data_IF_691188891929
#
_entry.id   IF_691188891929
#
_cell.length_a   1.000
_cell.length_b   1.000
_cell.length_c   1.000
_cell.angle_alpha   90.00
_cell.angle_beta   90.00
_cell.angle_gamma   90.00
#
_symmetry.space_group_name_H-M   'P 1'
#
loop_
_entity.id
_entity.type
_entity.pdbx_description
1 polymer ?
#
# COMPACT_ATOMS: atom_id res chain seq x y z
N UNK A 1 -10.58 7.70 -18.43
CA UNK A 1 -11.79 7.17 -17.61
C UNK A 1 -10.99 6.31 -16.33
N UNK A 2 -12.31 6.05 -15.56
CA UNK A 2 -12.01 5.65 -14.37
C UNK A 2 -12.22 4.67 -13.98
N UNK A 3 -11.22 3.09 -13.81
CA UNK A 3 -11.86 1.71 -13.21
C UNK A 3 -11.52 1.54 -11.93
N UNK A 4 -12.41 0.44 -11.27
CA UNK A 4 -12.36 0.11 -9.88
C UNK A 4 -12.97 -1.13 -10.15
N UNK A 5 -12.13 -2.15 -9.13
CA UNK A 5 -12.84 -3.62 -9.44
C UNK A 5 -12.56 -4.35 -8.07
N UNK A 6 -13.36 -5.25 -7.98
CA UNK A 6 -13.87 -5.79 -6.74
C UNK A 6 -14.16 -7.83 -7.40
N UNK A 7 -13.59 -8.89 -6.35
CA UNK A 7 -14.21 -9.94 -6.72
C UNK A 7 -14.77 -10.61 -5.16
N UNK A 8 -15.95 -10.94 -5.90
CA UNK A 8 -16.78 -12.02 -4.82
C UNK A 8 -16.94 -13.33 -5.31
N UNK A 9 -17.65 -13.84 -4.56
CA UNK A 9 -18.37 -15.35 -4.77
C UNK A 9 -19.71 -15.91 -5.20
N UNK A 10 -20.63 -14.77 -5.05
CA UNK A 10 -21.59 -14.81 -5.49
C UNK A 10 -22.26 -14.15 -6.40
N UNK A 11 -22.92 -14.49 -7.82
CA UNK A 11 -23.08 -13.80 -8.88
C UNK A 11 -24.78 -13.28 -8.94
N UNK A 12 -25.13 -13.39 -8.43
CA UNK A 12 -26.64 -13.29 -7.65
C UNK A 12 -26.87 -12.51 -7.10
N UNK A 13 -26.41 -11.95 -5.83
CA UNK A 13 -25.98 -10.36 -5.28
C UNK A 13 -25.71 -9.55 -5.84
N UNK A 14 -24.49 -9.68 -6.73
CA UNK A 14 -24.36 -8.71 -7.86
C UNK A 14 -25.10 -8.38 -8.46
N UNK A 15 -25.56 -9.20 -9.52
CA UNK A 15 -26.67 -9.14 -10.26
C UNK A 15 -28.01 -8.37 -10.13
N UNK A 16 -28.53 -8.72 -9.04
CA UNK A 16 -29.40 -8.15 -8.23
C UNK A 16 -29.47 -6.51 -8.03
N UNK A 17 -28.08 -6.33 -7.69
CA UNK A 17 -27.24 -5.12 -7.20
C UNK A 17 -27.49 -4.09 -8.30
N UNK A 18 -27.07 -4.81 -9.56
CA UNK A 18 -26.67 -3.68 -10.70
C UNK A 18 -28.07 -3.63 -11.66
N UNK A 19 -29.25 -5.08 -11.74
CA UNK A 19 -30.69 -4.67 -12.31
C UNK A 19 -31.46 -3.52 -11.07
N UNK A 20 -31.02 -3.94 -10.05
CA UNK A 20 -31.94 -2.30 -9.42
C UNK A 20 -31.82 -1.17 -9.05
N UNK A 21 -30.53 -0.56 -9.52
CA UNK A 21 -30.36 0.77 -9.68
C UNK A 21 -31.11 1.29 -10.51
N UNK A 22 -31.94 2.22 -10.28
CA UNK A 22 -32.42 3.50 -11.38
C UNK A 22 -31.50 3.65 -12.67
N UNK A 23 -32.21 3.49 -14.09
CA UNK A 23 -31.75 3.52 -15.04
C UNK A 23 -30.98 2.47 -15.29
N UNK A 24 -30.84 1.19 -14.58
CA UNK A 24 -29.97 0.18 -15.37
C UNK A 24 -30.44 -0.20 -16.49
N UNK A 25 -29.52 -0.55 -17.34
CA UNK A 25 -29.76 -1.13 -18.74
C UNK A 25 -28.55 -2.28 -19.01
N UNK A 26 -29.02 -3.74 -19.55
CA UNK A 26 -28.48 -4.61 -20.00
C UNK A 26 -27.99 -4.31 -21.33
N UNK A 27 -26.75 -3.79 -21.52
CA UNK A 27 -26.16 -3.13 -23.01
C UNK A 27 -25.37 -4.48 -23.80
N UNK A 28 -25.09 -5.71 -23.05
CA UNK A 28 -23.78 -6.38 -23.40
C UNK A 28 -23.46 -7.20 -22.98
N UNK A 29 -22.91 -8.30 -23.35
CA UNK A 29 -22.05 -10.13 -23.05
C UNK A 29 -22.62 -10.76 -24.00
N UNK A 30 -21.85 -12.12 -23.31
CA UNK A 30 -21.67 -13.57 -23.95
C UNK A 30 -23.10 -14.31 -23.77
N UNK A 31 -24.03 -13.80 -22.65
CA UNK A 31 -25.13 -14.68 -22.54
C UNK A 31 -26.38 -13.94 -22.93
N UNK A 32 -27.54 -15.20 -22.78
CA UNK A 32 -28.40 -14.85 -23.23
C UNK A 32 -29.32 -14.76 -22.19
N UNK A 33 -29.67 -14.85 -20.68
CA UNK A 33 -30.25 -14.19 -19.85
C UNK A 33 -30.85 -12.45 -20.17
N UNK A 34 -31.56 -12.08 -19.52
CA UNK A 34 -32.17 -10.85 -19.75
C UNK A 34 -32.29 -10.72 -18.47
N UNK A 35 -32.33 -11.09 -17.19
CA UNK A 35 -32.65 -10.58 -16.19
C UNK A 35 -31.61 -11.12 -15.08
N UNK A 36 -31.43 -10.50 -13.57
CA UNK A 36 -30.42 -11.20 -12.70
C UNK A 36 -30.69 -12.84 -11.82
N UNK A 37 -32.06 -12.98 -12.64
CA UNK A 37 -32.52 -15.01 -12.00
C UNK A 37 -31.71 -15.83 -13.50
N UNK A 38 -32.07 -15.43 -15.00
CA UNK A 38 -31.33 -16.16 -15.72
C UNK A 38 -30.08 -15.73 -15.96
N UNK A 39 -29.17 -14.97 -15.91
CA UNK A 39 -28.19 -15.11 -15.65
C UNK A 39 -27.05 -15.49 -14.75
N UNK A 40 -27.95 -15.49 -13.38
CA UNK A 40 -27.19 -16.43 -12.30
C UNK A 40 -27.36 -17.68 -12.73
N UNK A 41 -27.99 -18.17 -13.10
CA UNK A 41 -28.39 -19.96 -13.67
C UNK A 41 -27.42 -20.01 -14.99
N UNK A 42 -27.04 -19.02 -15.62
CA UNK A 42 -26.15 -19.37 -16.87
C UNK A 42 -25.23 -19.19 -16.47
N UNK A 43 -24.66 -18.30 -15.09
CA UNK A 43 -22.99 -18.68 -14.38
C UNK A 43 -22.94 -19.38 -13.96
N UNK A 44 -23.60 -20.34 -13.52
CA UNK A 44 -23.66 -21.77 -13.18
C UNK A 44 -22.61 -22.91 -13.85
N UNK A 45 -22.87 -22.27 -14.81
CA UNK A 45 -22.26 -23.54 -16.38
C UNK A 45 -20.54 -23.23 -16.36
N UNK A 46 -19.77 -21.87 -15.43
CA UNK A 46 -18.48 -21.40 -15.07
C UNK A 46 -18.30 -22.21 -13.94
N UNK A 47 -19.65 -21.91 -12.71
CA UNK A 47 -19.01 -22.42 -11.56
C UNK A 47 -19.38 -24.09 -11.65
N UNK A 48 -19.84 -24.81 -12.31
CA UNK A 48 -19.90 -26.64 -12.40
C UNK A 48 -18.39 -26.50 -12.65
N UNK A 49 -17.36 -26.01 -13.78
CA UNK A 49 -16.13 -26.29 -14.13
C UNK A 49 -15.12 -26.35 -12.82
N UNK A 50 -15.26 -25.69 -11.99
CA UNK A 50 -14.30 -25.23 -10.96
C UNK A 50 -15.65 -24.91 -9.62
N UNK A 51 -15.96 -25.99 -8.88
CA UNK A 51 -16.70 -25.94 -7.39
C UNK A 51 -16.24 -24.90 -6.32
N UNK A 52 -14.81 -26.19 -6.15
CA UNK A 52 -13.72 -24.86 -5.17
C UNK A 52 -13.45 -23.83 -5.25
N UNK A 53 -13.42 -22.95 -6.62
CA UNK A 53 -12.93 -21.46 -6.95
C UNK A 53 -13.45 -20.58 -5.58
N UNK A 54 -12.38 -19.87 -4.91
CA UNK A 54 -12.66 -18.77 -4.21
C UNK A 54 -13.00 -17.68 -4.90
N UNK A 55 -13.61 -16.55 -4.24
CA UNK A 55 -14.33 -15.51 -5.59
C UNK A 55 -13.84 -15.53 -6.99
N UNK A 56 -14.84 -16.07 -7.34
CA UNK A 56 -15.04 -16.82 -8.92
C UNK A 56 -15.75 -15.20 -9.52
N UNK A 57 -16.37 -14.19 -8.95
CA UNK A 57 -17.18 -13.53 -10.02
C UNK A 57 -15.99 -12.14 -9.20
N UNK A 58 -16.04 -11.40 -10.96
CA UNK A 58 -15.47 -10.28 -11.05
C UNK A 58 -16.41 -8.97 -11.80
N UNK A 59 -16.44 -8.25 -10.45
CA UNK A 59 -16.87 -7.15 -10.75
C UNK A 59 -16.19 -5.83 -11.09
N UNK A 60 -16.22 -5.12 -12.60
CA UNK A 60 -15.42 -4.09 -12.66
C UNK A 60 -16.47 -3.10 -12.91
N UNK A 61 -16.09 -1.76 -12.83
CA UNK A 61 -16.55 -0.89 -13.46
C UNK A 61 -15.74 0.24 -13.99
N UNK A 62 -16.24 1.00 -14.88
CA UNK A 62 -15.78 1.84 -16.19
C UNK A 62 -16.25 3.55 -16.14
N UNK A 63 -15.84 4.18 -15.51
CA UNK A 63 -16.48 5.35 -15.66
C UNK A 63 -15.75 6.60 -16.52
N UNK A 64 -16.55 7.66 -16.70
CA UNK A 64 -15.89 8.35 -17.88
C UNK A 64 -16.04 9.76 -16.73
N UNK A 65 -15.22 10.63 -17.42
CA UNK A 65 -14.55 12.28 -16.81
C UNK A 65 -16.44 12.59 -17.02
N UNK A 66 -16.74 13.44 -16.00
CA UNK A 66 -17.68 14.47 -16.35
C UNK A 66 -17.80 15.52 -17.66
N UNK A 67 -18.81 14.61 -18.46
CA UNK A 67 -19.12 15.55 -19.64
C UNK A 67 -19.17 14.70 -20.99
N UNK A 68 -18.61 13.79 -20.44
CA UNK A 68 -18.53 12.70 -21.74
C UNK A 68 -19.41 11.42 -21.59
N UNK A 69 -19.69 11.30 -22.76
CA UNK A 69 -20.23 10.04 -22.74
C UNK A 69 -20.37 9.21 -24.25
N UNK A 70 -20.92 7.85 -24.24
CA UNK A 70 -20.29 7.34 -25.22
C UNK A 70 -21.70 6.10 -25.35
N UNK A 71 -21.97 5.65 -26.66
CA UNK A 71 -23.08 4.79 -26.88
C UNK A 71 -22.92 3.73 -26.38
N UNK A 72 -23.93 2.79 -26.58
CA UNK A 72 -23.83 1.63 -26.03
C UNK A 72 -22.97 0.70 -26.62
N UNK A 73 -23.34 0.68 -27.67
CA UNK A 73 -22.34 -0.22 -29.08
C UNK A 73 -20.82 0.23 -28.35
N UNK A 74 -20.21 1.54 -27.94
CA UNK A 74 -18.95 1.84 -27.64
C UNK A 74 -18.44 1.73 -26.30
N UNK A 75 -19.58 1.27 -25.66
CA UNK A 75 -19.36 1.13 -24.02
C UNK A 75 -18.96 -0.71 -24.34
N UNK A 76 -19.68 -1.42 -24.89
CA UNK A 76 -19.57 -2.99 -24.92
C UNK A 76 -18.32 -2.91 -25.90
N UNK A 77 -17.97 -2.94 -26.74
CA UNK A 77 -16.66 -2.66 -27.05
C UNK A 77 -15.56 -2.37 -26.24
N UNK A 78 -16.09 -1.33 -25.82
CA UNK A 78 -14.38 -1.20 -24.37
C UNK A 78 -14.64 -1.95 -24.00
N UNK A 79 -15.66 -2.64 -23.22
CA UNK A 79 -15.89 -3.61 -21.77
C UNK A 79 -15.34 -4.96 -22.25
N UNK A 80 -15.37 -5.63 -23.68
CA UNK A 80 -15.27 -6.67 -24.41
C UNK A 80 -13.76 -6.56 -24.52
N UNK A 81 -13.07 -5.68 -24.89
CA UNK A 81 -11.38 -4.84 -25.31
C UNK A 81 -10.99 -4.97 -23.60
N UNK A 82 -11.33 -4.59 -22.93
CA UNK A 82 -10.99 -4.62 -21.66
C UNK A 82 -10.99 -6.10 -20.91
N UNK A 83 -12.33 -6.40 -21.05
CA UNK A 83 -11.63 -8.03 -20.80
C UNK A 83 -10.90 -9.27 -20.96
N UNK A 84 -10.68 -9.15 -23.09
CA UNK A 84 -9.87 -9.50 -23.23
C UNK A 84 -8.71 -9.29 -22.53
N UNK A 85 -8.01 -8.08 -22.73
CA UNK A 85 -6.33 -7.61 -22.37
C UNK A 85 -6.65 -7.94 -20.87
N UNK A 86 -6.95 -7.97 -20.24
CA UNK A 86 -7.44 -8.81 -18.70
C UNK A 86 -7.48 -10.12 -18.39
N UNK A 87 -7.41 -11.10 -19.60
CA UNK A 87 -7.37 -12.46 -19.79
C UNK A 87 -8.50 -12.92 -19.39
N UNK A 88 -10.25 -12.27 -19.59
CA UNK A 88 -11.30 -12.89 -19.80
C UNK A 88 -11.78 -13.15 -20.82
N UNK A 89 -11.07 -13.51 -22.39
CA UNK A 89 -10.96 -14.35 -23.80
C UNK A 89 -11.83 -15.28 -23.64
N UNK A 90 -12.07 -16.36 -22.66
CA UNK A 90 -13.04 -17.42 -22.46
C UNK A 90 -13.98 -17.71 -21.62
N UNK A 91 -14.73 -16.83 -20.98
CA UNK A 91 -15.64 -16.19 -19.60
C UNK A 91 -16.74 -15.98 -19.96
N UNK A 92 -17.71 -15.87 -18.97
CA UNK A 92 -19.01 -15.69 -19.47
C UNK A 92 -18.65 -14.15 -18.79
N UNK A 93 -19.49 -13.57 -19.38
CA UNK A 93 -19.68 -11.92 -18.26
C UNK A 93 -21.11 -11.31 -18.97
N UNK A 94 -21.72 -9.98 -18.71
CA UNK A 94 -22.41 -9.38 -18.93
C UNK A 94 -21.60 -7.79 -18.07
N UNK A 95 -22.41 -6.77 -19.08
CA UNK A 95 -22.56 -5.32 -19.34
C UNK A 95 -23.58 -4.80 -18.86
N UNK A 96 -23.90 -4.10 -17.52
CA UNK A 96 -24.89 -3.28 -17.48
C UNK A 96 -24.11 -1.29 -17.54
N UNK A 97 -25.12 -0.86 -18.10
CA UNK A 97 -25.07 0.45 -17.88
C UNK A 97 -25.67 1.49 -16.73
N UNK A 98 -25.19 1.87 -16.50
CA UNK A 98 -26.19 3.36 -15.25
C UNK A 98 -25.96 4.55 -16.31
N UNK A 99 -26.96 5.44 -16.04
CA UNK A 99 -26.91 6.98 -16.79
C UNK A 99 -27.54 7.62 -15.40
N UNK A 100 -27.96 7.04 -14.19
CA UNK A 100 -28.25 7.75 -12.91
C UNK A 100 -27.10 8.70 -11.97
N UNK A 101 -26.25 8.90 -13.08
CA UNK A 101 -25.13 9.44 -12.22
C UNK A 101 -24.67 10.68 -12.81
N UNK A 102 -23.84 11.76 -12.42
CA UNK A 102 -22.94 12.72 -13.51
C UNK A 102 -22.06 12.01 -14.62
N UNK A 103 -21.84 10.94 -14.01
CA UNK A 103 -20.50 10.02 -14.53
C UNK A 103 -21.12 9.09 -15.47
N UNK A 104 -20.65 9.34 -17.12
CA UNK A 104 -21.20 7.61 -17.73
C UNK A 104 -20.71 6.65 -17.51
N UNK A 105 -21.23 5.56 -17.09
CA UNK A 105 -20.42 4.34 -16.69
C UNK A 105 -21.11 3.10 -16.86
N UNK A 106 -20.26 2.03 -16.51
CA UNK A 106 -20.93 0.59 -16.89
C UNK A 106 -19.91 -0.25 -15.85
N UNK A 107 -20.99 -0.93 -15.68
CA UNK A 107 -20.35 -2.08 -14.82
C UNK A 107 -20.49 -3.77 -15.32
N UNK A 108 -19.51 -4.61 -14.96
CA UNK A 108 -18.70 -5.29 -15.97
C UNK A 108 -19.17 -6.40 -14.70
N UNK A 109 -19.67 -7.82 -14.95
CA UNK A 109 -20.14 -9.16 -14.34
C UNK A 109 -19.43 -9.96 -14.96
N UNK A 110 -18.41 -10.54 -14.65
CA UNK A 110 -17.50 -11.56 -15.55
C UNK A 110 -17.28 -12.73 -14.60
N UNK A 111 -17.70 -14.35 -14.99
CA UNK A 111 -16.69 -15.39 -14.30
C UNK A 111 -15.27 -15.00 -14.64
N UNK A 112 -14.64 -15.40 -13.39
CA UNK A 112 -13.68 -15.31 -13.29
C UNK A 112 -12.76 -16.74 -13.60
N UNK A 113 -13.93 -18.31 -13.89
CA UNK A 113 -13.90 -19.12 -14.45
C UNK A 113 -13.50 -19.51 -15.87
N UNK A 114 -12.21 -19.98 -16.52
CA UNK A 114 -12.32 -19.94 -18.06
C UNK A 114 -13.26 -21.20 -18.21
N UNK A 115 -13.73 -20.95 -19.36
CA UNK A 115 -15.05 -22.13 -20.08
C UNK A 115 -14.11 -23.22 -20.47
N UNK A 116 -13.16 -23.04 -21.16
CA UNK A 116 -11.82 -23.38 -21.86
C UNK A 116 -11.53 -24.45 -20.80
N UNK A 117 -11.20 -24.55 -19.78
CA UNK A 117 -10.08 -24.85 -18.76
C UNK A 117 -10.50 -24.92 -17.20
N UNK A 118 -11.61 -24.53 -17.26
CA UNK A 118 -12.01 -24.73 -15.40
C UNK A 118 -10.93 -23.47 -14.54
N UNK A 119 -9.53 -22.97 -15.33
CA UNK A 119 -9.06 -21.91 -14.42
C UNK A 119 -9.42 -20.68 -13.97
N UNK A 120 -8.94 -20.84 -13.09
CA UNK A 120 -9.46 -19.21 -12.84
C UNK A 120 -8.46 -17.67 -13.46
N UNK A 121 -8.78 -16.67 -13.63
CA UNK A 121 -8.30 -15.87 -14.71
C UNK A 121 -6.98 -15.27 -13.23
N UNK A 122 -5.83 -15.41 -13.53
CA UNK A 122 -5.15 -14.98 -12.74
C UNK A 122 -5.31 -13.29 -12.42
N UNK A 123 -4.93 -12.94 -11.11
CA UNK A 123 -5.38 -11.76 -10.34
C UNK A 123 -3.79 -11.07 -9.97
N UNK A 124 -2.36 -11.48 -10.38
CA UNK A 124 -1.92 -11.19 -9.85
C UNK A 124 -1.28 -9.86 -10.83
N UNK A 125 -1.25 -8.78 -10.24
CA UNK A 125 -0.94 -6.98 -10.15
C UNK A 125 -2.02 -6.69 -11.27
N UNK A 126 -3.43 -7.03 -11.09
CA UNK A 126 -4.70 -6.62 -11.64
C UNK A 126 -4.65 -5.28 -11.59
N UNK A 127 -4.55 -4.82 -10.52
CA UNK A 127 -4.97 -3.35 -10.85
C UNK A 127 -4.51 -2.72 -11.63
N UNK A 128 -2.35 -2.79 -11.62
CA UNK A 128 -1.86 -2.06 -12.07
C UNK A 128 -2.09 -2.31 -14.08
N UNK A 129 -2.69 -3.55 -14.39
CA UNK A 129 -2.78 -3.91 -15.53
C UNK A 129 -4.10 -3.08 -15.81
N UNK A 130 -5.42 -3.36 -15.04
CA UNK A 130 -6.53 -2.56 -15.21
C UNK A 130 -5.97 -1.19 -15.65
N UNK A 131 -4.96 -0.61 -15.03
CA UNK A 131 -5.06 1.12 -15.12
C UNK A 131 -3.95 1.52 -16.33
N UNK A 132 -3.61 0.01 -16.96
CA UNK A 132 -2.36 0.48 -17.85
C UNK A 132 -3.80 0.37 -19.19
N UNK A 133 -4.68 -0.54 -19.34
CA UNK A 133 -5.68 -1.27 -20.37
C UNK A 133 -6.23 0.00 -20.52
N UNK A 134 -7.05 0.93 -19.51
CA UNK A 134 -7.67 1.92 -19.06
C UNK A 134 -6.87 3.20 -20.02
N UNK A 135 -5.41 2.92 -19.66
CA UNK A 135 -4.78 4.32 -20.53
C UNK A 135 -5.02 3.93 -21.94
N UNK A 136 -4.43 3.01 -22.17
CA UNK A 136 -4.74 2.49 -23.47
C UNK A 136 -6.12 2.68 -24.36
N UNK A 137 -6.91 1.99 -23.95
CA UNK A 137 -8.47 2.60 -24.11
C UNK A 137 -8.71 3.88 -24.20
N UNK A 138 -8.46 4.59 -23.20
CA UNK A 138 -8.76 6.34 -23.31
C UNK A 138 -7.95 6.91 -24.68
N UNK A 139 -6.79 6.23 -25.12
CA UNK A 139 -5.97 6.85 -26.52
C UNK A 139 -6.94 6.77 -27.60
N UNK A 140 -7.06 4.83 -27.76
CA UNK A 140 -7.79 4.36 -28.67
C UNK A 140 -9.00 4.87 -29.28
N UNK A 141 -9.98 5.01 -28.08
CA UNK A 141 -11.23 5.58 -28.11
C UNK A 141 -11.57 7.36 -28.57
N UNK A 142 -10.24 8.02 -27.97
CA UNK A 142 -9.92 9.57 -28.12
C UNK A 142 -10.84 10.14 -26.87
N UNK A 143 -10.43 9.31 -25.80
CA UNK A 143 -11.25 10.26 -24.98
C UNK A 143 -10.45 10.85 -24.39
N UNK A 144 -11.09 11.70 -23.33
CA UNK A 144 -10.01 12.22 -22.00
C UNK A 144 -8.86 11.45 -21.48
N UNK A 145 -7.80 11.82 -21.45
CA UNK A 145 -6.93 11.24 -20.78
C UNK A 145 -7.20 11.45 -19.53
N UNK A 146 -6.79 10.11 -18.24
CA UNK A 146 -7.26 10.67 -16.97
C UNK A 146 -5.78 10.63 -16.74
N UNK A 147 -5.06 11.19 -15.65
CA UNK A 147 -3.31 10.67 -15.08
C UNK A 147 -3.46 9.34 -14.02
N UNK A 148 -2.74 8.77 -13.92
CA UNK A 148 -2.45 7.61 -13.47
C UNK A 148 -2.40 7.51 -12.44
N UNK A 149 -2.90 6.66 -11.74
CA UNK A 149 -2.88 6.67 -9.94
C UNK A 149 -1.18 7.20 -9.22
N UNK A 150 -0.15 6.44 -10.19
CA UNK A 150 0.88 7.17 -9.47
C UNK A 150 1.45 8.65 -9.51
N UNK A 151 0.22 9.41 -10.86
CA UNK A 151 0.85 10.60 -11.29
C UNK A 151 -0.24 11.31 -10.21
N UNK A 152 -0.94 10.99 -9.75
CA UNK A 152 -2.26 11.97 -8.93
C UNK A 152 -0.66 12.14 -7.48
N UNK A 153 -0.60 13.47 -6.91
CA UNK A 153 0.20 13.81 -5.79
C UNK A 153 -0.09 13.76 -4.59
N UNK A 154 -1.91 14.06 -4.63
CA UNK A 154 -2.29 13.83 -3.66
C UNK A 154 -3.39 13.09 -3.85
N UNK A 155 -3.66 11.91 -2.77
CA UNK A 155 -5.14 10.73 -2.85
C UNK A 155 -6.14 11.49 -2.17
N UNK A 156 -7.59 11.87 -3.22
CA UNK A 156 -8.72 12.27 -2.21
C UNK A 156 -9.09 11.21 -1.22
N UNK A 157 -10.26 11.43 -0.06
CA UNK A 157 -10.78 9.99 0.63
C UNK A 157 -11.70 9.13 -0.35
N UNK A 158 -12.15 7.98 -0.34
CA UNK A 158 -12.77 7.29 -1.04
C UNK A 158 -13.96 7.43 -1.23
N UNK A 159 -15.25 7.73 -2.16
CA UNK A 159 -16.21 7.63 -2.20
C UNK A 159 -17.30 7.29 -1.08
N UNK A 160 -16.91 6.12 -0.18
CA UNK A 160 -17.22 5.55 0.70
C UNK A 160 -16.95 6.52 2.58
N UNK A 161 -15.95 7.44 2.07
CA UNK A 161 -15.56 7.96 3.10
C UNK A 161 -16.01 9.16 2.84
N UNK A 162 -16.06 9.94 1.39
CA UNK A 162 -16.92 11.25 1.34
C UNK A 162 -18.23 11.12 1.56
N UNK A 163 -19.10 9.77 1.61
CA UNK A 163 -20.53 9.80 2.24
C UNK A 163 -20.49 9.80 3.50
N UNK A 164 -19.83 9.29 3.96
CA UNK A 164 -19.58 8.88 5.72
C UNK A 164 -19.51 10.44 5.94
N UNK A 165 -18.62 11.14 5.83
CA UNK A 165 -18.91 13.10 5.82
C UNK A 165 -19.69 13.49 5.91
N UNK A 166 -20.44 13.85 4.78
CA UNK A 166 -21.31 14.61 4.18
C UNK A 166 -22.47 13.91 5.49
N UNK A 167 -22.52 12.42 5.69
CA UNK A 167 -23.85 12.18 6.63
C UNK A 167 -23.50 13.06 8.07
N UNK A 168 -22.24 12.52 8.60
CA UNK A 168 -21.49 12.77 9.73
C UNK A 168 -22.21 14.43 9.98
N UNK A 169 -21.54 15.18 9.07
CA UNK A 169 -21.70 16.90 8.63
C UNK A 169 -23.51 16.88 8.79
N UNK A 170 -24.87 16.64 8.37
CA UNK A 170 -25.71 16.56 8.18
C UNK A 170 -26.42 15.91 9.68
N UNK A 171 -26.33 14.99 10.33
CA UNK A 171 -26.10 14.50 11.85
C UNK A 171 -25.48 15.86 12.98
N UNK A 172 -24.73 16.47 12.54
CA UNK A 172 -24.42 17.34 13.21
C UNK A 172 -25.05 19.20 12.78
N UNK A 173 -25.37 18.83 11.78
CA UNK A 173 -26.62 20.25 11.30
C UNK A 173 -27.65 20.44 12.10
N UNK A 174 -28.30 18.99 12.08
CA UNK A 174 -29.48 18.44 12.57
C UNK A 174 -29.53 18.15 14.22
N UNK A 175 -28.26 18.29 14.97
CA UNK A 175 -28.03 18.22 16.50
C UNK A 175 -28.12 16.99 17.28
N UNK A 176 -28.39 15.86 15.78
CA UNK A 176 -28.38 14.66 15.98
C UNK A 176 -27.03 13.81 17.16
N UNK A 177 -25.77 14.43 16.26
CA UNK A 177 -24.31 14.59 16.68
C UNK A 177 -23.94 15.87 17.76
N UNK A 178 -23.45 15.11 18.33
CA UNK A 178 -22.94 16.24 19.33
C UNK A 178 -21.32 16.84 18.79
N UNK A 179 -20.46 15.68 17.95
CA UNK A 179 -19.32 16.88 17.85
C UNK A 179 -19.42 16.84 16.46
N UNK A 180 -18.85 17.67 15.34
CA UNK A 180 -18.62 18.01 14.14
C UNK A 180 -17.62 16.94 13.27
N UNK A 181 -18.63 16.53 12.51
CA UNK A 181 -17.53 15.60 11.71
C UNK A 181 -15.82 15.71 11.96
N UNK A 182 -15.40 14.09 12.13
CA UNK A 182 -13.92 14.51 12.16
C UNK A 182 -12.92 14.04 10.60
N UNK A 183 -12.25 15.38 10.14
CA UNK A 183 -11.23 14.50 8.84
C UNK A 183 -10.86 13.39 8.91
N UNK A 184 -10.91 12.74 7.65
CA UNK A 184 -10.10 11.35 7.97
C UNK A 184 -8.58 11.18 7.83
N UNK A 185 -8.35 10.16 9.19
CA UNK A 185 -6.91 10.33 9.36
C UNK A 185 -6.05 10.64 8.51
N UNK A 186 -6.25 10.22 6.88
CA UNK A 186 -5.33 10.15 6.00
C UNK A 186 -5.20 11.33 5.58
N UNK A 187 -6.35 12.12 5.25
CA UNK A 187 -6.50 13.79 5.13
C UNK A 187 -5.31 14.57 6.16
N UNK A 188 -5.43 14.28 7.37
CA UNK A 188 -4.79 14.97 8.53
C UNK A 188 -3.70 14.92 8.02
N UNK A 189 -3.30 13.50 8.19
CA UNK A 189 -1.83 12.73 7.79
C UNK A 189 -1.20 13.62 6.81
N UNK A 190 -1.60 13.79 5.87
CA UNK A 190 -1.36 14.40 4.49
C UNK A 190 -0.81 15.88 4.83
N UNK A 191 -2.05 16.83 5.22
CA UNK A 191 -1.47 17.83 5.87
C UNK A 191 -0.83 18.53 6.58
N UNK A 192 -0.61 17.47 7.88
CA UNK A 192 1.14 17.39 8.68
C UNK A 192 2.22 17.33 7.81
N UNK A 193 2.45 16.31 6.85
CA UNK A 193 3.61 15.90 6.29
C UNK A 193 3.45 17.45 4.85
N UNK A 194 2.49 18.06 4.84
CA UNK A 194 2.55 18.89 4.22
C UNK A 194 3.15 20.33 4.71
N UNK A 195 2.40 20.75 5.96
CA UNK A 195 3.30 21.31 7.25
C UNK A 195 4.80 21.35 7.08
N UNK A 196 4.79 19.99 7.51
CA UNK A 196 6.49 19.44 8.05
C UNK A 196 7.40 19.57 6.76
N UNK A 197 6.73 19.72 5.54
CA UNK A 197 8.15 19.88 4.55
C UNK A 197 7.78 21.54 3.73
N UNK A 198 7.02 22.53 4.43
CA UNK A 198 6.67 23.83 4.09
C UNK A 198 8.26 24.88 3.47
N UNK A 199 9.33 24.30 4.81
CA UNK A 199 10.46 24.86 4.26
C UNK A 199 11.79 24.00 3.71
N UNK A 200 11.51 23.09 2.92
CA UNK A 200 12.38 21.85 2.27
C UNK A 200 13.26 21.68 3.40
N UNK A 201 12.75 20.92 4.20
CA UNK A 201 13.76 20.62 5.24
C UNK A 201 14.76 19.13 4.65
N UNK A 202 15.73 18.44 5.47
CA UNK A 202 16.21 17.33 5.07
C UNK A 202 15.52 16.57 5.66
N UNK A 203 15.37 15.08 5.09
CA UNK A 203 15.21 14.10 5.20
C UNK A 203 15.01 13.05 6.74
N UNK A 204 15.97 13.85 7.13
CA UNK A 204 16.28 13.31 8.90
C UNK A 204 15.09 14.98 9.42
N UNK A 205 15.26 16.04 9.19
CA UNK A 205 14.52 16.29 9.80
C UNK A 205 12.97 16.44 9.58
N UNK A 206 12.78 16.30 7.95
CA UNK A 206 11.42 15.89 8.12
C UNK A 206 10.73 14.42 9.01
N UNK A 207 11.75 13.66 9.36
CA UNK A 207 10.95 12.16 10.02
C UNK A 207 11.26 12.54 11.69
N UNK A 208 11.83 13.34 12.32
CA UNK A 208 12.12 14.00 13.66
C UNK A 208 11.13 14.64 13.71
N UNK A 209 10.27 16.03 12.71
CA UNK A 209 9.65 16.41 12.94
C UNK A 209 7.73 15.55 13.01
N UNK A 210 7.80 14.84 12.24
CA UNK A 210 7.12 13.76 11.82
C UNK A 210 6.82 13.12 13.51
N UNK A 211 7.74 12.59 13.65
CA UNK A 211 7.89 11.74 15.29
C UNK A 211 7.24 12.32 16.45
N UNK A 212 7.64 13.72 16.40
CA UNK A 212 6.97 14.56 17.49
C UNK A 212 5.82 14.81 17.55
N UNK A 213 5.60 14.94 16.57
CA UNK A 213 3.69 15.15 15.98
C UNK A 213 3.09 13.28 16.11
N UNK A 214 4.35 12.68 16.97
CA UNK A 214 3.62 10.91 16.97
C UNK A 214 3.68 10.14 15.85
N UNK A 215 3.82 10.88 14.79
CA UNK A 215 3.56 10.05 13.31
C UNK A 215 4.76 8.20 13.28
N UNK A 216 4.57 7.75 13.38
CA UNK A 216 5.74 6.68 12.86
C UNK A 216 6.35 6.34 11.70
N UNK A 217 7.51 6.70 11.22
CA UNK A 217 7.84 6.66 10.01
C UNK A 217 8.72 5.23 10.19
N UNK A 218 8.38 4.51 9.13
CA UNK A 218 9.07 3.58 8.26
C UNK A 218 9.72 3.88 7.19
N UNK A 219 11.26 3.52 6.99
CA UNK A 219 11.70 3.71 5.60
C UNK A 219 12.33 2.62 5.42
N UNK A 220 12.67 1.66 4.36
CA UNK A 220 13.41 0.56 4.09
C UNK A 220 14.53 1.19 2.31
N UNK A 221 15.41 0.43 3.13
CA UNK A 221 16.37 0.18 1.54
C UNK A 221 16.47 -1.33 1.11
N UNK A 222 16.73 -1.29 -0.27
CA UNK A 222 16.85 -2.40 -1.15
C UNK A 222 18.10 -3.01 -0.64
N UNK A 223 18.58 -3.87 -1.30
CA UNK A 223 20.31 -4.76 -1.19
C UNK A 223 20.79 -3.77 -1.45
N UNK A 224 20.51 -3.46 -2.76
CA UNK A 224 21.34 -2.14 -3.87
C UNK A 224 21.29 -0.58 -3.46
N UNK A 225 21.07 -0.97 -1.86
CA UNK A 225 20.53 0.50 -1.16
C UNK A 225 19.46 1.54 -1.78
N UNK A 226 18.78 1.02 -3.09
CA UNK A 226 17.77 1.89 -2.91
C UNK A 226 16.43 1.71 -2.67
N UNK A 227 16.01 3.17 -2.19
CA UNK A 227 14.41 3.10 -1.19
C UNK A 227 13.50 1.75 -1.91
N UNK A 228 12.91 1.42 -0.73
CA UNK A 228 11.80 0.27 -0.28
C UNK A 228 10.31 1.22 -0.70
N UNK A 229 11.05 2.54 -0.52
CA UNK A 229 9.30 2.95 -0.03
C UNK A 229 9.56 3.81 1.16
N UNK A 230 8.67 4.50 1.96
CA UNK A 230 8.05 5.39 2.83
C UNK A 230 7.09 5.11 3.54
N UNK A 231 6.48 4.72 4.60
CA UNK A 231 5.34 4.70 5.47
C UNK A 231 5.24 5.12 6.71
N UNK A 232 3.86 4.98 6.97
CA UNK A 232 3.66 6.38 8.33
C UNK A 232 2.35 5.78 8.93
N UNK A 233 2.63 5.33 10.68
CA UNK A 233 2.04 4.84 11.06
C UNK A 233 1.30 6.13 12.18
N UNK A 234 -0.01 6.36 12.24
CA UNK A 234 -0.82 7.56 13.17
C UNK A 234 -1.87 7.14 13.53
N UNK A 235 -2.08 7.22 14.41
CA UNK A 235 -3.53 7.33 15.55
C UNK A 235 -4.27 5.63 14.86
N UNK A 236 -3.41 4.56 15.17
CA UNK A 236 -3.49 2.80 14.94
C UNK A 236 -3.76 2.91 13.51
N UNK A 237 -3.50 3.63 12.77
CA UNK A 237 -3.47 3.53 11.02
C UNK A 237 -2.18 3.67 10.32
N UNK A 238 -1.84 2.47 9.09
CA UNK A 238 -0.58 2.31 8.98
C UNK A 238 -1.11 2.38 7.34
N UNK A 239 -0.36 4.26 6.78
CA UNK A 239 0.04 4.14 5.31
C UNK A 239 0.79 3.99 4.40
N UNK A 240 1.14 3.92 3.14
CA UNK A 240 2.22 3.97 2.57
C UNK A 240 2.04 4.97 1.95
N UNK A 241 3.58 5.67 1.36
CA UNK A 241 3.03 7.08 0.81
C UNK A 241 2.59 7.13 -0.39
N UNK A 242 2.60 6.15 -1.30
CA UNK A 242 1.70 5.41 -2.12
C UNK A 242 -0.02 5.55 -1.99
N UNK A 243 -0.17 5.32 -1.17
CA UNK A 243 -1.72 5.47 -0.51
C UNK A 243 -1.59 6.62 -0.41
N UNK A 244 -1.12 7.49 -0.39
CA UNK A 244 -1.38 9.15 0.51
C UNK A 244 -1.21 9.52 -1.14
N UNK A 245 -0.77 9.01 -1.84
CA UNK A 245 -0.34 10.08 -2.81
C UNK A 245 1.70 9.76 -3.75
N UNK A 246 1.47 10.19 -4.73
CA UNK A 246 2.63 10.34 -5.35
C UNK A 246 3.62 11.00 -4.58
N UNK A 247 3.13 12.52 -4.44
CA UNK A 247 4.04 13.53 -3.43
C UNK A 247 4.66 12.69 -2.27
N UNK A 248 3.88 12.29 -1.68
CA UNK A 248 4.25 11.18 -0.11
C UNK A 248 5.36 10.14 -0.42
N UNK A 249 5.54 9.48 -0.98
CA UNK A 249 6.27 8.38 -1.45
C UNK A 249 8.00 9.38 -1.17
N UNK A 250 9.17 8.16 -0.94
CA UNK A 250 10.10 8.77 -0.77
C UNK A 250 10.69 9.41 -1.86
N UNK A 251 10.68 9.23 -3.10
CA UNK A 251 10.93 10.01 -4.15
C UNK A 251 10.21 11.55 -4.05
N UNK A 252 8.68 10.86 -4.36
CA UNK A 252 8.41 11.76 -3.85
C UNK A 252 8.01 13.72 -3.02
N UNK A 253 8.74 13.14 -1.83
CA UNK A 253 8.65 14.41 -1.27
C UNK A 253 10.37 14.86 -1.86
N UNK A 254 10.84 14.64 -2.25
CA UNK A 254 11.97 15.17 -2.63
C UNK A 254 11.62 16.03 -3.79
N UNK A 255 10.82 15.31 -4.97
CA UNK A 255 10.77 15.83 -6.17
C UNK A 255 9.08 16.81 -6.15
N UNK A 256 8.85 16.74 -4.78
CA UNK A 256 6.96 17.62 -4.98
C UNK A 256 7.09 18.38 -3.87
N UNK A 257 7.68 18.15 -2.63
CA UNK A 257 7.76 18.88 -1.36
C UNK A 257 9.11 19.23 -1.18
N UNK A 258 10.13 19.55 -2.02
CA UNK A 258 11.45 19.78 -1.80
C UNK A 258 12.13 19.56 -0.45
N UNK A 259 12.11 18.43 -0.18
CA UNK A 259 12.89 17.75 0.81
C UNK A 259 14.36 16.86 0.28
N UNK A 260 14.77 17.52 0.82
CA UNK A 260 16.38 17.70 0.55
C UNK A 260 16.69 16.12 1.25
N UNK A 261 17.48 15.26 0.31
CA UNK A 261 18.07 13.91 0.42
C UNK A 261 19.49 13.22 -0.28
N UNK A 262 20.46 13.10 1.03
CA UNK A 262 21.80 12.87 0.53
C UNK A 262 22.38 11.69 1.16
N UNK A 263 22.36 10.73 0.39
CA UNK A 263 22.80 9.54 1.50
C UNK A 263 23.73 9.12 1.93
N UNK A 264 24.79 9.81 1.59
CA UNK A 264 26.27 9.52 2.71
C UNK A 264 26.14 10.73 3.76
N UNK A 265 25.06 11.59 3.27
CA UNK A 265 24.76 12.56 4.81
C UNK A 265 23.81 12.26 5.60
N UNK A 266 22.84 11.51 4.85
CA UNK A 266 21.34 11.25 6.02
C UNK A 266 21.05 10.22 6.64
N UNK A 267 21.54 8.85 5.45
CA UNK A 267 21.82 7.89 5.94
C UNK A 267 21.46 7.18 7.56
N UNK A 268 22.63 7.49 8.13
CA UNK A 268 22.88 7.34 9.12
C UNK A 268 21.59 8.10 10.32
N UNK A 269 21.72 9.57 9.69
CA UNK A 269 20.96 9.80 10.85
C UNK A 269 19.41 9.35 10.72
N UNK A 270 19.24 9.18 9.58
CA UNK A 270 17.47 8.25 9.78
C UNK A 270 17.90 6.95 9.98
N UNK A 271 18.24 6.22 9.97
CA UNK A 271 18.88 5.10 10.79
C UNK A 271 18.52 5.23 12.60
N UNK A 272 19.32 6.35 12.76
CA UNK A 272 19.33 6.72 14.37
C UNK A 272 17.94 6.89 14.49
N UNK A 273 17.65 7.85 14.09
CA UNK A 273 15.74 7.91 14.10
C UNK A 273 14.68 6.78 13.80
N UNK A 274 15.35 6.34 13.31
CA UNK A 274 14.23 5.19 12.98
C UNK A 274 14.25 4.12 14.06
N UNK A 275 15.49 3.87 14.77
CA UNK A 275 15.82 3.10 16.24
C UNK A 275 15.56 4.05 17.04
N UNK A 276 15.73 4.90 17.28
CA UNK A 276 14.96 5.93 19.25
C UNK A 276 14.40 6.75 18.20
N UNK A 277 13.07 6.95 17.94
CA UNK A 277 12.16 7.76 17.39
C UNK A 277 12.33 9.31 18.58
N UNK A 278 12.17 10.44 17.75
CA UNK A 278 11.77 11.41 19.09
C UNK A 278 10.70 11.59 19.59
N UNK A 279 10.52 11.70 21.14
CA UNK A 279 9.39 11.15 21.85
C UNK A 279 8.33 12.57 21.21
N UNK A 280 7.03 12.00 21.43
CA UNK A 280 5.79 13.17 21.09
C UNK A 280 5.75 14.01 21.93
N UNK A 281 6.00 15.08 22.06
CA UNK A 281 5.02 16.54 22.85
C UNK A 281 4.09 16.34 23.62
N UNK A 282 4.23 15.49 24.41
CA UNK A 282 2.73 15.73 25.13
C UNK A 282 2.04 16.79 25.19
N UNK A 283 0.66 16.86 24.38
CA UNK A 283 0.13 18.19 23.91
C UNK A 283 -0.29 19.33 24.66
N UNK A 284 0.40 20.43 24.01
CA UNK A 284 -0.29 21.84 23.96
C UNK A 284 -2.07 21.83 23.32
N UNK A 285 -2.70 22.85 23.83
CA UNK A 285 -3.69 22.74 23.15
C UNK A 285 -3.95 23.82 21.83
N UNK A 286 -4.72 24.09 21.23
CA UNK A 286 -5.13 24.88 19.87
C UNK A 286 -4.23 26.20 19.97
N UNK A 287 -2.96 26.52 19.43
CA UNK A 287 -2.44 27.60 19.57
C UNK A 287 -2.89 28.56 18.26
N UNK A 288 -3.72 29.67 18.71
CA UNK A 288 -3.87 30.77 17.97
C UNK A 288 -2.55 31.11 17.50
N UNK A 289 -2.68 31.59 16.13
CA UNK A 289 -1.94 32.94 15.05
C UNK A 289 -0.37 33.21 16.19
N UNK A 290 0.97 32.88 14.71
CA UNK A 290 2.20 33.36 15.37
C UNK A 290 1.96 34.64 14.50
N UNK A 291 2.52 35.77 15.76
CA UNK A 291 3.19 37.02 15.32
C UNK A 291 4.34 36.93 15.25
N UNK A 292 5.17 37.37 13.88
CA UNK A 292 6.53 37.66 14.41
C UNK A 292 7.48 38.40 15.74
N UNK A 293 8.21 37.76 15.83
CA UNK A 293 9.39 38.80 16.27
C UNK A 293 10.84 38.42 16.26
N UNK A 294 11.79 39.07 16.31
CA UNK A 294 13.33 38.69 16.38
C UNK A 294 13.80 38.40 16.97
N UNK A 295 14.94 37.87 17.12
CA UNK A 295 16.36 37.73 17.32
C UNK A 295 16.25 37.71 19.18
N UNK A 296 16.65 36.89 20.06
CA UNK A 296 18.21 36.99 20.62
C UNK A 296 18.44 36.26 20.82
N UNK A 297 20.10 36.17 20.93
CA UNK A 297 21.49 35.29 21.07
C UNK A 297 21.49 34.84 22.29
N UNK A 298 21.80 33.54 22.74
CA UNK A 298 22.73 33.61 24.16
C UNK A 298 22.79 31.67 24.15
N UNK A 299 24.17 31.87 24.04
CA UNK A 299 25.50 30.82 24.23
C UNK A 299 24.36 29.56 24.56
N UNK A 300 25.48 28.57 24.10
CA UNK A 300 26.54 27.82 24.70
C UNK A 300 25.80 26.48 26.02
N UNK A 301 25.48 25.81 26.04
CA UNK A 301 26.14 24.23 26.29
C UNK A 301 26.04 23.10 25.75
N UNK A 302 27.52 22.50 25.09
CA UNK A 302 27.69 21.34 24.75
C UNK A 302 26.60 19.90 25.23
N UNK A 303 25.81 18.99 25.08
CA UNK A 303 25.59 17.42 25.66
C UNK A 303 26.53 17.25 24.71
N UNK A 304 27.18 16.41 25.97
CA UNK A 304 28.70 15.06 25.98
C UNK A 304 28.28 13.93 25.13
N UNK A 305 29.79 13.65 23.98
CA UNK A 305 29.52 13.28 22.91
C UNK A 305 29.06 11.79 23.44
N UNK A 306 28.44 11.12 22.93
CA UNK A 306 28.66 9.32 23.00
C UNK A 306 29.11 8.99 21.93
N UNK A 307 29.85 8.31 21.65
CA UNK A 307 30.47 8.05 20.43
C UNK A 307 29.40 7.51 18.93
N UNK A 308 29.85 7.72 18.24
CA UNK A 308 29.01 7.63 16.99
C UNK A 308 29.57 5.93 16.83
N UNK A 309 28.19 5.15 16.35
CA UNK A 309 28.52 4.03 16.31
C UNK A 309 28.78 3.55 14.96
N UNK A 310 29.56 2.38 14.42
CA UNK A 310 30.08 2.48 13.35
C UNK A 310 29.05 2.06 12.27
N UNK A 311 29.42 1.39 11.10
CA UNK A 311 28.48 1.26 10.38
C UNK A 311 28.02 -0.13 10.51
N UNK A 312 29.18 -0.98 10.93
CA UNK A 312 28.89 -2.59 11.59
C UNK A 312 27.70 -3.02 12.26
N UNK A 313 28.10 -1.28 13.34
CA UNK A 313 27.24 -1.61 15.20
C UNK A 313 25.69 -1.01 14.58
N UNK A 314 25.40 -0.25 13.64
CA UNK A 314 24.48 -0.18 13.13
C UNK A 314 24.10 -0.96 11.97
N UNK A 315 24.37 -2.00 11.54
CA UNK A 315 23.63 -2.29 10.81
C UNK A 315 23.86 -4.09 12.08
N UNK A 316 24.05 -4.59 12.69
CA UNK A 316 23.74 -5.56 13.84
C UNK A 316 22.95 -5.06 14.13
N UNK A 317 22.34 -3.89 15.46
CA UNK A 317 21.39 -3.12 15.49
C UNK A 317 20.23 -3.59 14.80
N UNK A 318 20.58 -3.09 13.83
CA UNK A 318 19.13 -3.20 12.44
C UNK A 318 18.24 -4.51 12.35
N UNK A 319 19.73 -5.30 12.18
CA UNK A 319 19.07 -7.10 12.27
C UNK A 319 18.43 -7.52 13.53
N UNK A 320 18.85 -7.46 14.37
CA UNK A 320 18.43 -7.49 15.90
C UNK A 320 16.89 -6.90 16.17
N UNK A 321 16.73 -5.96 15.86
CA UNK A 321 15.41 -5.12 15.70
C UNK A 321 14.13 -5.94 14.60
N UNK A 322 14.53 -6.26 13.08
CA UNK A 322 13.93 -6.63 12.42
C UNK A 322 13.91 -7.97 12.47
N UNK A 323 14.96 -8.82 13.40
CA UNK A 323 14.02 -9.94 13.29
C UNK A 323 13.48 -10.07 14.71
N UNK A 324 13.69 -8.74 15.35
CA UNK A 324 12.55 -9.21 16.97
C UNK A 324 13.48 -10.07 17.98
N UNK A 325 14.93 -9.96 17.75
CA UNK A 325 15.98 -10.93 18.52
C UNK A 325 16.65 -9.81 20.11
N UNK A 326 15.88 -8.83 20.28
CA UNK A 326 16.20 -7.96 21.30
C UNK A 326 16.60 -8.50 22.75
N UNK A 327 15.04 -9.08 22.90
CA UNK A 327 15.09 -9.80 24.27
C UNK A 327 16.01 -11.23 24.28
N UNK A 328 16.82 -11.77 23.22
CA UNK A 328 17.09 -12.95 23.45
C UNK A 328 18.94 -12.40 24.32
N UNK A 329 19.44 -13.54 24.55
CA UNK A 329 20.89 -13.92 24.80
C UNK A 329 21.68 -13.04 23.82
N UNK A 330 22.96 -12.19 24.11
CA UNK A 330 23.99 -12.03 23.35
C UNK A 330 24.40 -13.39 22.16
N UNK A 331 24.67 -14.22 22.92
CA UNK A 331 24.83 -15.87 22.02
C UNK A 331 23.44 -16.04 21.05
N UNK A 332 22.32 -16.01 21.48
CA UNK A 332 21.57 -16.11 20.76
C UNK A 332 20.67 -15.59 19.60
N UNK A 333 20.93 -13.97 20.09
CA UNK A 333 21.18 -13.37 19.29
C UNK A 333 21.98 -13.35 17.82
N UNK A 334 23.03 -13.21 18.15
CA UNK A 334 24.15 -13.50 17.23
C UNK A 334 24.19 -14.76 16.58
N UNK A 335 23.78 -15.92 16.60
CA UNK A 335 23.65 -17.02 15.98
C UNK A 335 22.65 -17.09 15.16
N UNK A 336 21.13 -16.30 15.57
CA UNK A 336 20.30 -16.01 14.79
C UNK A 336 20.60 -15.18 13.58
N UNK A 337 20.73 -13.96 13.83
CA UNK A 337 21.93 -13.29 12.98
C UNK A 337 22.53 -13.78 11.40
N UNK A 338 23.47 -14.98 11.89
CA UNK A 338 24.44 -14.89 11.66
C UNK A 338 23.28 -16.22 10.59
N UNK A 339 22.83 -16.89 11.36
CA UNK A 339 21.31 -17.81 10.79
C UNK A 339 21.04 -17.32 9.19
N UNK A 340 20.23 -16.02 9.60
CA UNK A 340 19.58 -15.07 8.37
C UNK A 340 20.16 -14.22 7.52
N UNK A 341 21.93 -14.43 7.73
CA UNK A 341 22.80 -13.34 6.83
C UNK A 341 23.29 -14.89 5.49
N UNK A 342 23.63 -16.00 6.41
CA UNK A 342 23.60 -17.04 6.03
C UNK A 342 22.80 -17.40 4.50
N UNK A 343 21.71 -17.68 5.08
CA UNK A 343 20.36 -17.72 4.50
C UNK A 343 20.26 -16.68 3.33
N UNK A 344 20.59 -15.56 3.24
CA UNK A 344 20.62 -14.17 2.49
C UNK A 344 21.72 -14.18 1.13
N UNK A 345 22.59 -14.98 1.33
CA UNK A 345 23.84 -15.37 0.51
C UNK A 345 25.15 -14.15 1.09
N UNK A 346 25.15 -13.56 2.10
CA UNK A 346 26.00 -12.74 2.33
C UNK A 346 27.74 -13.34 2.41
N UNK A 347 28.61 -12.23 2.46
CA UNK A 347 29.99 -12.82 2.35
C UNK A 347 30.35 -13.14 3.65
N UNK A 348 30.92 -14.05 4.10
CA UNK A 348 31.67 -14.63 5.26
C UNK A 348 32.24 -13.52 5.81
N UNK A 349 33.18 -12.42 5.04
CA UNK A 349 34.16 -11.58 5.75
C UNK A 349 32.96 -10.57 6.09
N UNK A 350 31.85 -10.17 5.71
CA UNK A 350 30.47 -9.32 6.04
C UNK A 350 29.74 -9.87 7.14
N UNK A 351 29.36 -10.90 7.34
CA UNK A 351 29.62 -11.75 8.64
C UNK A 351 29.60 -11.74 10.01
N UNK A 352 31.38 -11.81 9.54
CA UNK A 352 32.39 -11.70 10.77
C UNK A 352 32.21 -9.95 11.68
N UNK A 353 32.30 -9.11 10.35
CA UNK A 353 32.82 -7.87 10.60
C UNK A 353 31.63 -6.99 11.63
N UNK A 354 30.20 -7.60 10.64
CA UNK A 354 28.71 -6.99 11.68
C UNK A 354 28.72 -8.08 12.85
N UNK A 355 29.36 -9.08 13.20
CA UNK A 355 29.20 -9.70 14.47
C UNK A 355 30.24 -9.12 15.89
N UNK A 356 31.10 -8.89 15.06
CA UNK A 356 32.58 -8.58 15.65
C UNK A 356 32.50 -7.32 16.07
N UNK A 357 31.73 -6.28 15.84
CA UNK A 357 31.70 -4.68 15.59
C UNK A 357 30.22 -4.28 16.49
N UNK A 358 29.45 -5.50 16.42
CA UNK A 358 28.11 -5.31 17.14
C UNK A 358 27.45 -6.00 17.66
N UNK A 359 28.13 -6.67 18.36
CA UNK A 359 27.93 -7.70 19.63
C UNK A 359 29.03 -7.83 20.30
N UNK A 360 28.86 -8.37 21.95
CA UNK A 360 30.13 -8.66 22.55
C UNK A 360 31.25 -8.77 22.05
N UNK A 361 32.26 -8.71 22.41
CA UNK A 361 33.38 -9.27 22.47
C UNK A 361 34.00 -10.34 22.55
N UNK A 362 34.58 -11.18 21.43
CA UNK A 362 34.71 -12.84 21.26
C UNK A 362 36.15 -13.17 20.44
N UNK A 363 36.36 -14.11 20.99
CA UNK A 363 37.57 -14.58 20.63
C UNK A 363 37.32 -15.34 19.12
N UNK A 364 38.26 -15.81 18.18
CA UNK A 364 37.77 -16.29 17.18
C UNK A 364 37.91 -17.50 16.88
N UNK A 365 38.26 -18.75 18.19
CA UNK A 365 37.09 -19.85 18.25
C UNK A 365 36.02 -20.00 18.78
N UNK A 366 35.60 -19.12 19.80
CA UNK A 366 34.08 -18.63 19.56
C UNK A 366 33.08 -18.19 18.23
N UNK A 367 34.19 -17.14 17.83
CA UNK A 367 33.06 -16.93 16.58
C UNK A 367 32.75 -18.39 15.52
N UNK A 368 33.90 -18.87 15.99
CA UNK A 368 33.69 -20.01 14.90
C UNK A 368 32.99 -21.27 15.21
N UNK A 369 32.95 -21.30 16.35
CA UNK A 369 31.61 -22.26 17.14
C UNK A 369 30.23 -21.96 16.66
N UNK A 370 29.70 -20.98 17.28
CA UNK A 370 29.10 -19.93 16.54
C UNK A 370 28.47 -19.97 15.17
N UNK A 371 29.00 -19.86 14.18
CA UNK A 371 29.18 -19.89 12.80
C UNK A 371 28.92 -21.89 12.44
N UNK A 372 29.34 -22.44 13.15
CA UNK A 372 29.08 -23.96 12.88
C UNK A 372 27.77 -24.50 13.66
N UNK A 373 27.44 -23.73 14.66
CA UNK A 373 26.21 -23.93 15.27
C UNK A 373 24.56 -23.37 14.23
N UNK A 374 25.17 -21.63 13.82
CA UNK A 374 24.62 -20.99 13.08
C UNK A 374 23.94 -22.27 11.25
N UNK A 375 24.88 -22.40 10.78
CA UNK A 375 25.15 -23.16 9.68
C UNK A 375 24.51 -24.68 9.55
N UNK A 376 24.39 -25.34 11.34
CA UNK A 376 23.79 -26.26 11.82
C UNK A 376 22.41 -25.84 11.51
N UNK A 377 22.10 -25.27 12.40
CA UNK A 377 20.40 -24.63 12.18
C UNK A 377 19.90 -23.81 10.72
N UNK A 378 20.58 -23.77 10.37
CA UNK A 378 19.98 -23.33 8.77
C UNK A 378 19.70 -24.41 7.86
N UNK A 379 20.27 -25.60 7.76
CA UNK A 379 19.96 -26.45 7.31
C UNK A 379 19.24 -27.48 7.77
N UNK A 380 18.94 -27.69 9.06
CA UNK A 380 17.59 -28.30 9.66
C UNK A 380 16.45 -27.52 9.52
N UNK A 381 16.20 -26.31 9.03
CA UNK A 381 15.30 -25.58 8.95
C UNK A 381 14.91 -25.79 7.17
N UNK A 382 15.94 -25.87 6.37
CA UNK A 382 15.77 -26.66 5.34
C UNK A 382 15.22 -27.39 4.90
N UNK A 383 15.29 -28.35 5.93
CA UNK A 383 14.71 -30.17 5.89
C UNK A 383 13.63 -30.04 6.51
N UNK A 384 12.90 -29.13 6.90
CA UNK A 384 11.63 -29.38 7.60
C UNK A 384 10.56 -29.54 6.32
N UNK A 385 10.00 -30.76 6.29
CA UNK A 385 8.75 -31.26 5.68
C UNK A 385 7.81 -30.32 5.34
N UNK A 386 7.37 -29.59 4.34
CA UNK A 386 5.97 -28.44 4.34
C UNK A 386 5.36 -29.63 4.17
N UNK A 387 4.29 -29.23 5.89
CA UNK A 387 3.14 -30.44 5.91
C UNK A 387 2.10 -29.70 5.48
N UNK A 388 1.85 -30.26 4.53
CA UNK A 388 0.73 -29.93 3.87
C UNK A 388 -0.41 -30.14 4.73
N UNK A 389 -1.18 -29.65 5.12
CA UNK A 389 -2.62 -29.75 6.26
C UNK A 389 -3.34 -30.47 5.42
N UNK A 390 -3.43 -31.66 5.51
CA UNK A 390 -4.93 -32.38 4.95
C UNK A 390 -5.86 -32.47 6.17
N UNK A 391 -6.18 -31.29 6.46
CA UNK A 391 -7.50 -31.31 7.43
C UNK A 391 -9.07 -32.28 6.45
N UNK A 392 -9.22 -33.24 6.92
CA UNK A 392 -10.60 -33.97 6.73
C UNK A 392 -11.69 -33.16 6.73
#
# INVERSE_FOLDING_TARGET
MIGNQTKGRGFRGLLDYLEKQEDAKLIGGNMGGNDAIALAREFKISRQLNPEGDRVVYHASLSLPHGERLDDATWNEIANRYLEEMGFDSNQYVVYRHSNTEHDHVHICASRIRLDNGKIVHDGWDYKRSETIIRQLEKDYGLQQTPSSHEKLSRNPSIGQQRRLEREQQEYISGDRPTPQERPIKQQLQELIDRATADNPTMPQLIERLQIEGVKVRHGLTRNGKSKGISYSWKDQQFSGTHLGAAYTFPGLQKHKGVNYQPKRDDARIISLLLNPAKPTQQSKPVESFKSKEHQENAEQEPQNQPELNHWQQRYQQLSLTLKLTALSPNDRDRKIICHLINQEQSVQDIKDIIKNGSIQRTQSEFKQLVELAIDESEKQEQKPIRRGLSR
#
